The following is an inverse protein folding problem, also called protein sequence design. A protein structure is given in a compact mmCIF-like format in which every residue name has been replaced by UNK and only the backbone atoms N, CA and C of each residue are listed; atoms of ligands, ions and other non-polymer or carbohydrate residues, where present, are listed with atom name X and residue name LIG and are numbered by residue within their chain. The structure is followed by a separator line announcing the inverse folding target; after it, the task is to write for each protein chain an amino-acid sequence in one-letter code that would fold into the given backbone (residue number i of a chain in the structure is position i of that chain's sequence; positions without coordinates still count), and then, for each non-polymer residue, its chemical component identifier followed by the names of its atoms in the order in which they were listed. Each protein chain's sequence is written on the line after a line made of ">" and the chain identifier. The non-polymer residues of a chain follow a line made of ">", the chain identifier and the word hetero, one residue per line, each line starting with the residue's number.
data_IF_363569218671
#
_entry.id   IF_363569218671
#
_cell.length_a   1.000
_cell.length_b   1.000
_cell.length_c   1.000
_cell.angle_alpha   90.00
_cell.angle_beta   90.00
_cell.angle_gamma   90.00
#
_symmetry.space_group_name_H-M   'P 1'
#
loop_
_entity.id
_entity.type
_entity.pdbx_description
1 polymer ?
#
# COMPACT_ATOMS: atom_id res chain seq x y z
N UNK A 1 -39.09 22.48 -27.38
CA UNK A 1 -37.41 22.89 -26.98
C UNK A 1 -37.30 24.66 -26.85
N UNK A 2 -37.33 24.91 -25.48
CA UNK A 2 -36.75 25.97 -26.01
C UNK A 2 -35.08 26.82 -25.98
N UNK A 3 -34.97 27.64 -27.14
CA UNK A 3 -33.89 28.04 -27.60
C UNK A 3 -33.42 29.25 -26.75
N UNK A 4 -32.15 29.07 -25.99
CA UNK A 4 -31.59 30.11 -25.65
C UNK A 4 -31.70 31.71 -26.08
N UNK A 5 -31.93 32.69 -25.83
CA UNK A 5 -31.85 34.30 -26.27
C UNK A 5 -30.65 34.15 -26.61
N UNK A 6 -30.25 34.71 -27.80
CA UNK A 6 -29.14 35.30 -28.09
C UNK A 6 -28.70 36.64 -27.71
N UNK A 7 -27.70 36.75 -26.68
CA UNK A 7 -27.76 38.17 -26.28
C UNK A 7 -26.59 38.63 -26.75
N UNK A 8 -26.67 39.73 -27.19
CA UNK A 8 -25.63 40.54 -27.82
C UNK A 8 -24.41 40.99 -26.53
N UNK A 9 -23.59 40.39 -27.38
CA UNK A 9 -22.15 41.05 -25.81
C UNK A 9 -21.52 41.90 -26.47
N UNK A 10 -21.19 43.03 -25.74
CA UNK A 10 -20.67 44.02 -25.98
C UNK A 10 -19.01 44.11 -25.43
N UNK A 11 -18.14 45.07 -25.45
CA UNK A 11 -16.92 45.39 -25.68
C UNK A 11 -16.78 45.30 -24.37
N UNK A 12 -17.84 45.69 -23.20
CA UNK A 12 -17.65 45.83 -21.66
C UNK A 12 -17.69 44.67 -21.43
N UNK A 13 -18.35 43.52 -21.71
CA UNK A 13 -18.99 42.35 -21.23
C UNK A 13 -17.52 41.37 -21.84
N UNK A 14 -16.90 41.85 -22.40
CA UNK A 14 -15.83 40.56 -22.39
C UNK A 14 -14.64 40.60 -20.87
N UNK A 15 -13.68 39.47 -20.75
CA UNK A 15 -13.19 39.74 -20.20
C UNK A 15 -12.03 40.69 -20.13
N UNK A 16 -11.84 41.09 -19.32
CA UNK A 16 -10.70 42.21 -19.31
C UNK A 16 -9.29 41.14 -19.38
N UNK A 17 -8.52 41.53 -20.44
CA UNK A 17 -7.05 40.91 -20.29
C UNK A 17 -6.58 41.15 -18.93
N UNK A 18 -6.40 40.66 -17.67
CA UNK A 18 -5.45 40.22 -16.73
C UNK A 18 -4.12 40.00 -17.50
N UNK A 19 -2.94 40.76 -16.77
CA UNK A 19 -1.84 40.16 -17.26
C UNK A 19 -1.96 38.85 -16.78
N UNK A 20 -1.65 37.96 -17.46
CA UNK A 20 -1.34 36.64 -17.42
C UNK A 20 0.03 36.60 -16.47
N UNK A 21 -0.05 35.90 -15.43
CA UNK A 21 1.23 35.54 -14.17
C UNK A 21 2.03 34.95 -14.81
N UNK A 22 3.31 35.71 -14.99
CA UNK A 22 4.43 34.99 -15.75
C UNK A 22 4.59 33.44 -15.34
N UNK A 23 4.33 32.65 -16.34
CA UNK A 23 4.97 31.36 -16.17
C UNK A 23 5.79 31.33 -15.65
N UNK A 24 6.18 30.35 -14.83
CA UNK A 24 6.98 29.88 -13.63
C UNK A 24 8.31 29.14 -14.55
N UNK A 25 9.67 30.11 -14.38
CA UNK A 25 10.67 29.47 -15.12
C UNK A 25 10.72 27.59 -15.48
N UNK A 26 10.69 27.35 -16.48
CA UNK A 26 10.99 25.75 -16.40
C UNK A 26 12.58 25.38 -15.83
N UNK A 27 12.46 24.84 -14.15
CA UNK A 27 13.78 24.65 -13.91
C UNK A 27 13.94 22.73 -14.28
N UNK A 28 14.84 22.38 -15.09
CA UNK A 28 15.46 21.01 -14.66
C UNK A 28 15.10 20.53 -12.81
N UNK A 29 14.47 20.36 -12.59
CA UNK A 29 14.56 19.99 -11.32
C UNK A 29 14.42 17.91 -10.91
N UNK A 30 14.63 17.29 -10.37
CA UNK A 30 14.01 15.86 -10.39
C UNK A 30 13.00 15.81 -9.19
N UNK A 31 11.76 15.87 -9.68
CA UNK A 31 10.61 15.76 -9.12
C UNK A 31 10.41 14.56 -7.92
N UNK A 32 10.58 14.83 -6.68
CA UNK A 32 10.72 13.49 -5.89
C UNK A 32 11.85 13.04 -5.62
N UNK A 33 13.23 14.27 -5.63
CA UNK A 33 14.55 13.94 -5.24
C UNK A 33 14.30 14.98 -4.05
N UNK A 34 14.99 13.83 -2.75
CA UNK A 34 14.78 14.14 -1.29
C UNK A 34 16.12 15.02 -1.45
N UNK A 35 16.01 16.19 -0.90
CA UNK A 35 17.33 17.17 -0.99
C UNK A 35 17.95 17.43 0.44
N UNK A 36 16.59 16.94 1.09
CA UNK A 36 16.54 17.11 3.00
C UNK A 36 16.19 16.44 3.48
N UNK A 37 16.13 15.87 5.04
CA UNK A 37 15.30 14.73 5.72
C UNK A 37 14.03 15.36 5.78
N UNK A 38 13.82 16.57 5.85
CA UNK A 38 12.31 17.63 6.10
C UNK A 38 11.89 17.26 4.44
N UNK A 39 12.04 17.29 3.79
CA UNK A 39 11.29 17.12 2.70
C UNK A 39 10.92 15.23 2.00
N UNK A 40 11.10 14.54 3.04
CA UNK A 40 10.55 13.14 3.37
C UNK A 40 9.67 13.01 3.52
N UNK A 41 8.34 12.78 2.94
CA UNK A 41 6.91 12.51 3.53
C UNK A 41 6.94 11.53 4.58
N UNK A 42 6.85 11.54 5.89
CA UNK A 42 6.52 10.94 6.67
C UNK A 42 5.45 10.23 7.20
N UNK A 43 4.56 9.54 7.34
CA UNK A 43 3.46 8.71 8.09
C UNK A 43 2.38 8.20 7.20
N UNK A 44 1.76 7.66 7.74
CA UNK A 44 0.38 6.87 7.17
C UNK A 44 0.57 5.10 7.42
N UNK A 45 -0.60 4.37 7.27
CA UNK A 45 -0.04 2.59 7.31
C UNK A 45 1.05 2.17 6.56
N UNK A 46 1.78 3.31 5.93
CA UNK A 46 2.67 2.54 4.75
C UNK A 46 4.34 3.66 5.06
N UNK A 47 4.19 4.18 6.21
CA UNK A 47 5.67 4.96 6.08
C UNK A 47 6.02 5.51 5.29
N UNK A 48 7.55 5.63 4.71
CA UNK A 48 8.02 5.90 3.49
C UNK A 48 7.15 5.53 2.43
N UNK A 49 6.79 6.16 1.22
CA UNK A 49 6.23 5.39 -0.09
C UNK A 49 7.43 5.09 -1.03
N UNK A 50 7.69 4.07 -0.76
CA UNK A 50 9.01 3.63 -1.31
C UNK A 50 8.06 3.04 -3.01
N UNK A 51 9.23 3.60 -4.28
CA UNK A 51 8.96 3.13 -5.36
C UNK A 51 8.68 2.08 -5.74
N UNK A 52 8.11 0.87 -4.71
CA UNK A 52 8.63 -0.55 -4.98
C UNK A 52 7.14 -1.63 -4.70
N UNK A 53 6.33 -0.83 -4.66
CA UNK A 53 4.83 -1.69 -4.61
C UNK A 53 4.97 -2.50 -5.91
N UNK A 54 5.25 -2.21 -7.03
CA UNK A 54 5.79 -3.17 -8.29
C UNK A 54 6.15 -4.34 -7.78
N UNK A 55 7.59 -3.81 -7.44
CA UNK A 55 8.71 -5.18 -7.04
C UNK A 55 8.54 -5.85 -5.76
N UNK A 56 7.07 -5.31 -4.76
CA UNK A 56 6.63 -6.48 -3.61
C UNK A 56 6.17 -7.71 -4.46
N UNK A 57 4.88 -6.67 -5.17
CA UNK A 57 4.05 -7.90 -6.32
C UNK A 57 4.91 -9.02 -7.16
N UNK A 58 6.22 -8.31 -7.85
CA UNK A 58 6.44 -9.38 -8.13
C UNK A 58 7.32 -10.29 -7.68
N UNK A 59 7.94 -10.05 -6.07
CA UNK A 59 8.29 -10.83 -4.77
C UNK A 59 6.92 -11.91 -4.81
N UNK A 60 5.85 -11.37 -4.29
CA UNK A 60 4.86 -12.17 -4.06
C UNK A 60 4.18 -13.35 -5.82
N UNK A 61 4.46 -12.98 -6.69
CA UNK A 61 3.98 -13.20 -7.79
C UNK A 61 5.11 -14.98 -7.86
N UNK A 62 6.22 -14.50 -7.77
CA UNK A 62 7.48 -15.74 -7.48
C UNK A 62 7.46 -16.40 -6.51
N UNK A 63 6.63 -16.13 -5.32
CA UNK A 63 6.46 -17.39 -4.02
C UNK A 63 5.30 -18.29 -4.41
N UNK A 64 5.54 -19.27 -3.97
CA UNK A 64 4.82 -20.69 -3.48
C UNK A 64 3.83 -20.56 -2.49
N UNK A 65 2.46 -20.51 -2.31
CA UNK A 65 1.49 -20.23 -1.83
C UNK A 65 -0.18 -20.08 -2.01
N UNK A 66 -1.31 -21.03 -1.68
CA UNK A 66 -2.46 -20.66 -2.03
C UNK A 66 -2.92 -19.56 -2.46
N UNK A 67 -3.57 -19.65 -3.85
CA UNK A 67 -4.14 -18.10 -3.86
C UNK A 67 -5.45 -18.04 -3.41
N UNK A 68 -6.11 -19.14 -3.43
CA UNK A 68 -7.57 -19.47 -3.30
C UNK A 68 -8.33 -18.85 -4.23
N UNK A 69 -9.70 -17.88 -4.26
CA UNK A 69 -10.76 -18.06 -5.21
C UNK A 69 -10.52 -16.39 -5.03
N UNK A 70 -9.75 -15.53 -5.10
CA UNK A 70 -9.31 -14.22 -5.14
C UNK A 70 -8.08 -14.06 -4.87
N UNK A 71 -7.31 -14.52 -5.91
CA UNK A 71 -5.73 -14.16 -6.18
C UNK A 71 -5.31 -12.77 -5.98
N UNK A 72 -6.01 -12.22 -6.91
CA UNK A 72 -5.41 -10.71 -7.54
C UNK A 72 -5.72 -9.83 -5.64
N UNK A 73 -6.67 -9.84 -4.94
CA UNK A 73 -6.80 -9.32 -3.90
C UNK A 73 -5.83 -9.91 -2.44
N UNK A 74 -5.96 -11.15 -2.52
CA UNK A 74 -4.98 -12.18 -1.57
C UNK A 74 -3.27 -11.48 -2.09
N UNK A 75 -3.43 -11.34 -3.55
CA UNK A 75 -1.33 -10.95 -3.74
C UNK A 75 -1.21 -9.94 -3.38
N UNK A 76 -2.40 -8.95 -2.90
CA UNK A 76 -2.17 -7.10 -2.79
C UNK A 76 -2.40 -6.97 -1.68
N UNK A 77 -2.72 -8.29 -0.56
CA UNK A 77 -2.88 -7.80 0.69
C UNK A 77 -1.39 -8.74 1.11
N UNK A 78 -0.73 -9.37 0.64
CA UNK A 78 0.29 -10.02 1.14
C UNK A 78 0.91 -9.03 0.50
N UNK A 79 1.12 -8.43 -0.61
CA UNK A 79 2.33 -7.44 -0.73
C UNK A 79 2.31 -6.23 -0.33
N UNK A 80 1.27 -5.70 0.49
CA UNK A 80 0.55 -4.08 1.63
C UNK A 80 1.63 -4.98 2.79
N UNK A 81 1.23 -5.92 3.12
CA UNK A 81 2.20 -6.51 4.68
C UNK A 81 3.41 -6.46 4.48
N UNK A 82 3.77 -7.22 3.38
CA UNK A 82 5.18 -7.24 2.85
C UNK A 82 5.94 -6.01 2.90
N UNK A 83 5.62 -5.44 1.78
CA UNK A 83 5.55 -3.25 2.05
C UNK A 83 5.74 -2.83 3.04
N UNK A 84 4.75 -2.83 3.89
CA UNK A 84 4.79 -2.61 5.25
C UNK A 84 6.01 -2.57 5.96
N UNK A 85 6.26 -3.94 6.36
CA UNK A 85 7.43 -4.66 6.78
C UNK A 85 8.77 -3.79 6.18
N UNK A 86 8.92 -4.27 5.22
CA UNK A 86 10.36 -3.07 4.26
C UNK A 86 10.62 -1.98 4.50
N UNK A 87 9.01 -0.81 4.72
CA UNK A 87 8.84 0.48 5.11
C UNK A 87 9.63 0.22 6.67
N UNK A 88 9.20 -0.13 7.93
CA UNK A 88 9.72 -0.26 8.93
C UNK A 88 11.21 -0.62 8.99
N UNK A 89 11.42 -0.93 8.48
CA UNK A 89 12.85 -1.68 8.55
C UNK A 89 13.78 -0.61 7.48
N UNK A 90 13.51 0.58 7.06
CA UNK A 90 13.56 1.76 6.14
C UNK A 90 14.61 0.88 4.23
N UNK A 91 14.10 -0.07 4.08
CA UNK A 91 15.00 -0.81 3.27
C UNK A 91 13.62 -1.35 2.18
N UNK A 92 14.47 -1.53 0.99
CA UNK A 92 13.62 -2.39 -0.38
C UNK A 92 12.91 -3.45 0.00
N UNK A 93 11.82 -4.07 -0.73
CA UNK A 93 11.29 -5.11 -0.50
C UNK A 93 12.44 -6.76 -0.79
N UNK A 94 12.10 -7.40 0.18
CA UNK A 94 13.21 -8.96 0.04
C UNK A 94 11.93 -9.91 -0.11
N UNK A 95 12.71 -11.11 -0.42
CA UNK A 95 11.90 -12.26 -0.36
C UNK A 95 11.28 -12.71 0.98
N UNK A 96 12.22 -12.26 2.26
CA UNK A 96 11.51 -13.01 3.51
C UNK A 96 10.76 -11.53 4.47
N UNK A 97 10.58 -11.01 3.37
CA UNK A 97 9.03 -9.65 3.80
C UNK A 97 7.58 -10.63 3.25
N UNK A 98 8.10 -11.04 2.32
CA UNK A 98 7.04 -11.81 1.60
C UNK A 98 6.78 -13.14 2.95
N UNK A 99 7.69 -13.76 2.92
CA UNK A 99 7.27 -15.32 3.84
C UNK A 99 6.90 -14.53 5.50
N UNK A 100 7.84 -13.64 5.97
CA UNK A 100 6.67 -12.98 7.03
C UNK A 100 5.16 -12.33 6.88
N UNK A 101 4.92 -12.17 5.64
CA UNK A 101 3.59 -11.48 4.98
C UNK A 101 2.78 -12.88 4.93
N UNK A 102 3.40 -13.96 4.56
CA UNK A 102 2.87 -15.28 4.65
C UNK A 102 2.44 -16.05 5.93
N UNK A 103 3.43 -15.93 6.81
CA UNK A 103 2.84 -16.25 8.02
C UNK A 103 1.69 -15.49 8.77
N UNK A 104 1.97 -14.00 8.90
CA UNK A 104 0.81 -13.25 9.42
C UNK A 104 -0.76 -13.70 8.56
N UNK A 105 -0.60 -13.96 7.30
CA UNK A 105 -1.76 -14.17 6.73
C UNK A 105 -2.16 -16.05 7.13
N UNK A 106 -1.45 -16.29 7.61
CA UNK A 106 -1.66 -18.18 7.82
C UNK A 106 -1.81 -18.61 6.56
N UNK A 107 -0.84 -18.32 5.66
CA UNK A 107 -0.65 -19.04 4.32
C UNK A 107 0.37 -20.06 4.38
N UNK A 108 1.27 -20.37 5.53
CA UNK A 108 2.12 -20.67 6.18
C UNK A 108 2.08 -21.47 7.53
N UNK A 109 0.67 -22.49 7.65
CA UNK A 109 0.48 -23.39 8.55
C UNK A 109 1.33 -23.70 9.39
N UNK A 110 2.60 -24.38 8.47
CA UNK A 110 3.43 -25.23 9.07
C UNK A 110 3.91 -24.56 10.46
N UNK A 111 4.51 -25.91 11.52
CA UNK A 111 5.20 -25.34 12.80
C UNK A 111 4.06 -24.16 14.02
N UNK A 112 2.57 -23.53 13.12
CA UNK A 112 1.79 -23.47 14.16
C UNK A 112 0.29 -24.13 14.84
N UNK A 113 0.23 -23.72 16.49
CA UNK A 113 -0.49 -24.83 16.83
C UNK A 113 -1.87 -23.89 16.32
N UNK A 114 -2.62 -25.21 16.02
CA UNK A 114 -4.13 -25.68 15.09
C UNK A 114 -5.15 -24.35 15.28
N UNK A 115 -5.34 -23.82 16.50
CA UNK A 115 -5.87 -22.61 17.01
C UNK A 115 -5.76 -21.64 16.70
N UNK A 116 -4.55 -20.99 16.72
CA UNK A 116 -3.31 -20.40 16.11
C UNK A 116 -3.66 -19.69 14.50
N UNK A 117 -3.21 -21.00 13.60
CA UNK A 117 -3.75 -21.07 12.81
C UNK A 117 -5.00 -20.80 11.84
N UNK A 118 -5.91 -20.98 12.46
CA UNK A 118 -7.75 -20.77 12.34
C UNK A 118 -7.87 -19.36 12.95
N UNK A 119 -7.24 -18.53 13.42
CA UNK A 119 -7.33 -17.37 14.33
C UNK A 119 -6.70 -16.50 12.66
N UNK A 120 -5.43 -17.29 12.44
CA UNK A 120 -4.99 -16.24 11.07
C UNK A 120 -5.97 -16.29 9.72
N UNK A 121 -6.33 -17.94 9.40
CA UNK A 121 -6.70 -18.00 8.20
C UNK A 121 -8.09 -17.34 8.43
N UNK A 122 -8.71 -16.86 9.19
CA UNK A 122 -10.14 -16.49 9.87
C UNK A 122 -9.72 -14.57 9.50
N UNK A 123 -8.84 -14.08 9.99
CA UNK A 123 -8.39 -12.74 10.02
C UNK A 123 -7.99 -12.43 8.80
N UNK A 124 -7.13 -13.17 7.61
CA UNK A 124 -7.14 -13.09 6.53
C UNK A 124 -8.82 -13.27 5.30
N UNK A 125 -9.24 -14.06 5.60
CA UNK A 125 -10.69 -14.43 5.34
C UNK A 125 -11.47 -13.11 5.46
N UNK A 126 -11.48 -12.49 6.52
CA UNK A 126 -12.23 -11.07 6.93
C UNK A 126 -11.17 -9.97 6.33
N UNK A 127 -9.71 -9.91 6.02
CA UNK A 127 -9.29 -8.99 5.39
C UNK A 127 -9.71 -9.23 3.49
N UNK A 128 -9.50 -10.10 3.13
CA UNK A 128 -9.67 -10.99 1.29
C UNK A 128 -11.80 -10.12 2.06
N UNK A 129 -12.60 -10.19 2.20
CA UNK A 129 -13.74 -9.35 2.62
C UNK A 129 -14.07 -8.18 2.19
N UNK A 130 -13.17 -7.42 3.40
CA UNK A 130 -12.98 -6.01 3.44
C UNK A 130 -12.12 -5.14 2.59
N UNK A 131 -11.75 -6.20 1.51
CA UNK A 131 -10.27 -5.75 0.87
C UNK A 131 -11.44 -4.60 -0.81
N UNK A 132 -12.61 -5.42 -0.75
CA UNK A 132 -13.57 -4.70 -1.48
C UNK A 132 -13.56 -3.33 -1.19
N UNK A 133 -13.40 -2.57 -0.03
CA UNK A 133 -13.75 -1.58 0.09
C UNK A 133 -12.56 -0.41 0.54
N UNK A 134 -11.93 -0.97 0.48
CA UNK A 134 -10.18 -0.62 0.89
C UNK A 134 -9.95 0.01 -0.64
N UNK A 135 -9.03 1.57 -0.43
CA UNK A 135 -8.59 1.73 -1.80
C UNK A 135 -7.38 1.45 -1.60
N UNK A 136 -6.36 0.94 -0.70
CA UNK A 136 -4.93 -0.05 -0.24
C UNK A 136 -5.48 -1.22 -0.19
N UNK A 137 -5.30 -2.73 -0.76
CA UNK A 137 -5.91 -3.78 -0.30
C UNK A 137 -4.98 -4.12 1.30
N UNK A 138 -5.59 -4.47 2.23
CA UNK A 138 -5.19 -5.01 3.22
C UNK A 138 -4.57 -4.01 4.64
N UNK A 139 -5.20 -3.09 3.98
CA UNK A 139 -4.56 -1.73 4.97
C UNK A 139 -5.62 -1.58 6.25
N UNK A 140 -6.51 -2.25 6.27
CA UNK A 140 -7.13 -2.50 7.47
C UNK A 140 -6.65 -3.96 8.38
N UNK A 141 -6.43 -4.83 7.94
CA UNK A 141 -5.35 -5.70 8.18
C UNK A 141 -4.55 -5.48 8.85
N UNK A 142 -3.45 -4.52 8.16
CA UNK A 142 -2.25 -4.34 8.50
C UNK A 142 -2.11 -3.35 9.99
N UNK A 143 -3.63 -2.67 10.17
CA UNK A 143 -4.05 -1.70 10.96
C UNK A 143 -4.15 -2.90 12.50
N UNK A 144 -4.52 -4.02 13.00
CA UNK A 144 -4.31 -4.85 13.59
C UNK A 144 -3.16 -5.78 13.78
N UNK A 145 -2.36 -5.55 12.78
CA UNK A 145 -0.72 -6.28 13.24
C UNK A 145 -0.07 -5.49 14.17
N UNK A 146 0.69 -5.75 14.87
CA UNK A 146 1.41 -5.26 15.85
C UNK A 146 2.50 -4.89 15.37
N UNK A 147 3.35 -4.18 15.51
CA UNK A 147 4.92 -3.70 15.10
C UNK A 147 6.09 -4.87 14.93
N UNK A 148 5.82 -5.12 16.28
CA UNK A 148 6.64 -6.19 17.08
C UNK A 148 6.63 -7.37 16.08
N UNK A 149 5.43 -7.39 15.38
CA UNK A 149 5.56 -8.83 14.79
C UNK A 149 5.88 -8.73 13.24
N UNK A 150 5.30 -7.36 12.95
CA UNK A 150 6.01 -7.15 11.74
C UNK A 150 7.86 -6.96 11.36
N UNK A 151 8.41 -6.19 12.48
CA UNK A 151 9.63 -6.69 12.54
C UNK A 151 10.43 -7.94 12.95
N UNK A 152 9.64 -8.62 13.28
CA UNK A 152 10.47 -10.02 13.26
C UNK A 152 10.53 -10.95 12.91
N UNK A 153 12.58 -11.78 12.41
CA UNK A 153 12.23 -12.71 11.44
C UNK A 153 11.38 -13.62 11.70
N UNK A 154 11.49 -14.52 10.31
CA UNK A 154 9.97 -15.70 10.21
C UNK A 154 10.56 -16.67 11.31
N UNK A 155 11.40 -17.09 11.52
CA UNK A 155 11.45 -17.90 12.94
C UNK A 155 10.83 -17.51 13.95
N UNK A 156 11.72 -16.35 14.24
CA UNK A 156 11.25 -15.49 15.50
C UNK A 156 9.71 -15.07 16.05
N UNK A 157 8.75 -14.65 14.71
CA UNK A 157 7.50 -15.00 14.37
C UNK A 157 6.70 -16.08 14.37
N UNK A 158 7.34 -17.50 13.87
CA UNK A 158 6.63 -18.16 14.29
C UNK A 158 6.76 -19.24 16.05
N UNK A 159 8.04 -18.71 16.69
CA UNK A 159 7.89 -18.76 18.25
C UNK A 159 7.13 -17.74 18.98
N UNK A 160 6.75 -16.69 18.21
CA UNK A 160 6.11 -15.64 19.29
C UNK A 160 4.48 -16.05 18.92
N UNK A 161 4.19 -16.94 17.69
CA UNK A 161 2.61 -17.36 17.42
C UNK A 161 2.24 -18.84 17.64
N UNK A 162 3.49 -19.57 18.50
CA UNK A 162 3.42 -20.83 19.07
C UNK A 162 3.58 -20.71 20.39
N UNK A 163 4.05 -19.53 20.63
CA UNK A 163 3.62 -19.54 22.42
C UNK A 163 2.33 -18.51 23.00
#
# INVERSE_FOLDING_TARGET
>A
MAQQPNIELNRADLPRPGLASEAAAWKQRRPGEITTPEQAVWGGSFGRPGPDAGWVLRLVRGAEFDRGDRPDTLERIVATVAGARAALAGRGPMSEDVEVALILLGLRPEGLPGQVAGVLSDARRAAIDHAAHERDKGRSFLRTVPDEKLTASPAELLDMLAA
#
